data_IF_223523182973
#
_entry.id   IF_223523182973
#
_cell.length_a   1.000
_cell.length_b   1.000
_cell.length_c   1.000
_cell.angle_alpha   90.00
_cell.angle_beta   90.00
_cell.angle_gamma   90.00
#
_symmetry.space_group_name_H-M   'P 1'
#
loop_
_entity.id
_entity.type
_entity.pdbx_description
1 polymer ?
#
# COMPACT_ATOMS: atom_id res chain seq x y z
N UNK A 1 -5.06 -3.22 9.87
CA UNK A 1 -3.31 -3.42 10.27
C UNK A 1 -3.27 -2.06 10.73
N UNK A 2 -3.00 -1.78 12.01
CA UNK A 2 -3.27 -0.05 12.85
C UNK A 2 -1.74 -0.38 12.80
N UNK A 3 -1.12 1.15 12.37
CA UNK A 3 0.33 1.42 12.87
C UNK A 3 -0.10 2.85 14.07
N UNK A 4 0.27 2.10 15.30
CA UNK A 4 0.63 3.37 16.03
C UNK A 4 2.04 3.79 16.07
N UNK A 5 2.09 5.33 15.81
CA UNK A 5 3.14 6.11 15.85
C UNK A 5 3.25 6.40 17.91
N UNK A 6 4.21 6.19 18.29
CA UNK A 6 4.47 6.21 19.55
C UNK A 6 6.37 6.42 19.99
N UNK A 7 5.94 7.97 19.89
CA UNK A 7 7.20 8.82 20.54
C UNK A 7 6.74 9.15 22.03
N UNK A 8 7.46 8.16 22.76
CA UNK A 8 7.68 8.78 23.95
C UNK A 8 9.44 8.47 24.43
N UNK A 9 9.75 9.44 24.92
CA UNK A 9 11.00 9.37 25.61
C UNK A 9 10.25 9.30 27.00
N UNK A 10 11.11 7.98 27.67
CA UNK A 10 11.24 7.37 28.86
C UNK A 10 12.49 8.69 29.40
N UNK A 11 12.14 9.44 30.62
CA UNK A 11 13.51 10.11 31.08
C UNK A 11 13.30 9.02 32.54
N UNK A 12 14.11 8.02 32.79
CA UNK A 12 14.50 7.17 33.14
C UNK A 12 14.89 8.03 34.67
N UNK A 13 14.10 8.41 35.81
CA UNK A 13 14.13 9.02 37.68
C UNK A 13 15.15 7.92 38.12
N UNK A 14 15.83 7.59 38.39
CA UNK A 14 16.22 7.03 39.56
C UNK A 14 15.90 7.33 40.88
N UNK A 15 15.12 6.71 41.43
CA UNK A 15 14.87 6.53 43.00
C UNK A 15 15.46 5.88 43.48
N UNK A 16 16.70 6.47 44.19
CA UNK A 16 17.43 5.30 45.48
C UNK A 16 16.82 4.87 46.55
N UNK A 17 16.16 3.57 46.57
CA UNK A 17 15.13 3.31 47.37
C UNK A 17 15.99 2.46 48.34
N UNK A 18 16.77 3.35 50.16
CA UNK A 18 17.40 2.25 50.81
C UNK A 18 16.88 0.97 51.06
N UNK A 19 17.51 0.17 51.35
CA UNK A 19 17.09 -1.10 51.24
C UNK A 19 16.83 -1.23 52.93
N UNK A 20 16.18 -1.14 53.44
CA UNK A 20 16.12 -1.72 55.30
C UNK A 20 16.11 -3.35 55.11
N UNK A 21 17.14 -3.84 55.45
CA UNK A 21 17.05 -5.34 55.59
C UNK A 21 16.45 -5.73 57.26
N UNK A 22 15.23 -5.72 57.25
CA UNK A 22 14.53 -6.27 58.05
C UNK A 22 12.98 -6.44 58.26
N UNK A 23 12.72 -7.35 57.31
CA UNK A 23 11.53 -7.95 56.93
C UNK A 23 11.49 -9.68 56.16
N UNK A 24 12.43 -10.16 56.42
CA UNK A 24 12.74 -11.80 55.57
C UNK A 24 11.49 -12.77 56.42
N UNK A 25 10.82 -12.90 56.64
CA UNK A 25 10.35 -14.04 57.07
C UNK A 25 8.72 -14.04 57.13
N UNK A 26 8.32 -15.11 56.85
CA UNK A 26 6.95 -15.83 56.77
C UNK A 26 5.97 -15.12 55.53
N UNK A 27 5.99 -15.08 54.72
CA UNK A 27 5.47 -15.89 53.72
C UNK A 27 5.06 -17.26 52.81
N UNK A 28 4.72 -18.12 53.40
CA UNK A 28 4.52 -19.41 52.50
C UNK A 28 3.58 -18.65 50.90
N UNK A 29 4.26 -18.76 49.67
CA UNK A 29 4.16 -18.43 48.62
C UNK A 29 3.42 -19.59 48.10
N UNK A 30 1.93 -20.04 48.28
CA UNK A 30 0.98 -20.81 48.02
C UNK A 30 0.59 -20.66 46.70
N UNK A 31 1.61 -21.13 45.40
CA UNK A 31 1.89 -21.25 43.83
C UNK A 31 0.40 -21.59 43.76
N UNK A 32 -0.82 -21.35 43.53
CA UNK A 32 -1.93 -21.73 43.26
C UNK A 32 -1.65 -21.61 41.72
N UNK A 33 -1.41 -23.22 40.99
CA UNK A 33 -1.20 -23.38 39.71
C UNK A 33 -2.87 -23.16 39.30
N UNK A 34 -3.09 -21.76 38.56
CA UNK A 34 -4.15 -22.27 38.15
C UNK A 34 -3.79 -22.16 36.66
N UNK A 35 -3.97 -23.51 36.50
CA UNK A 35 -3.41 -23.83 34.71
C UNK A 35 -4.71 -23.31 33.93
N UNK A 36 -4.13 -22.24 33.25
CA UNK A 36 -5.20 -21.99 32.13
C UNK A 36 -5.53 -23.26 31.52
N UNK A 37 -6.38 -23.58 31.08
CA UNK A 37 -6.87 -24.50 30.17
C UNK A 37 -6.55 -24.15 28.91
N UNK A 38 -5.34 -24.36 28.05
CA UNK A 38 -4.88 -24.17 26.94
C UNK A 38 -6.29 -24.84 25.81
N UNK A 39 -7.15 -23.81 25.52
CA UNK A 39 -8.07 -24.42 24.48
C UNK A 39 -7.09 -24.36 23.26
N UNK A 40 -6.34 -24.61 23.13
CA UNK A 40 -5.70 -24.79 21.80
C UNK A 40 -6.51 -25.41 20.55
N UNK A 41 -7.68 -24.83 20.66
CA UNK A 41 -8.69 -24.72 19.25
C UNK A 41 -7.76 -23.21 18.96
N UNK A 42 -6.23 -23.32 18.62
CA UNK A 42 -6.16 -22.55 17.08
C UNK A 42 -6.49 -22.96 15.69
N UNK A 43 -7.84 -22.35 15.54
CA UNK A 43 -7.87 -23.20 14.20
C UNK A 43 -7.39 -22.44 13.18
N UNK A 44 -6.39 -23.16 12.82
CA UNK A 44 -5.50 -22.35 12.12
C UNK A 44 -6.16 -22.54 10.63
N UNK A 45 -6.73 -21.41 10.75
CA UNK A 45 -7.25 -20.93 9.05
C UNK A 45 -6.58 -21.34 7.79
N UNK A 46 -6.75 -22.48 7.58
CA UNK A 46 -5.94 -22.97 6.03
C UNK A 46 -5.75 -21.61 5.08
N UNK A 47 -4.40 -21.68 4.48
CA UNK A 47 -4.60 -20.38 3.87
C UNK A 47 -4.95 -21.04 2.92
N UNK A 48 -5.75 -19.40 2.11
CA UNK A 48 -6.65 -19.65 0.83
C UNK A 48 -6.00 -19.99 0.14
N UNK A 49 -6.25 -20.75 -0.91
CA UNK A 49 -5.32 -21.35 -2.25
C UNK A 49 -4.66 -19.71 -2.84
N UNK A 50 -3.91 -19.47 -3.58
CA UNK A 50 -3.69 -18.63 -4.23
C UNK A 50 -5.07 -18.04 -5.64
N UNK A 51 -5.03 -19.62 -5.92
CA UNK A 51 -5.71 -19.46 -7.12
C UNK A 51 -7.55 -18.97 -6.80
N UNK A 52 -8.21 -18.77 -5.94
CA UNK A 52 -9.36 -18.34 -5.36
C UNK A 52 -8.96 -17.29 -4.97
N UNK A 53 -8.12 -16.78 -4.12
CA UNK A 53 -8.13 -15.63 -3.88
C UNK A 53 -8.00 -14.17 -4.91
N UNK A 54 -6.78 -15.11 -5.91
CA UNK A 54 -7.00 -14.32 -7.68
C UNK A 54 -8.22 -14.06 -8.21
N UNK A 55 -8.93 -15.29 -8.43
CA UNK A 55 -9.85 -15.16 -9.06
C UNK A 55 -11.02 -14.41 -8.56
N UNK A 56 -11.35 -14.44 -7.37
CA UNK A 56 -11.74 -13.35 -6.80
C UNK A 56 -11.68 -11.88 -6.72
N UNK A 57 -10.67 -11.47 -6.19
CA UNK A 57 -9.61 -10.49 -6.53
C UNK A 57 -10.03 -9.72 -8.44
N UNK A 58 -9.51 -10.49 -8.87
CA UNK A 58 -9.61 -9.98 -10.23
C UNK A 58 -11.11 -9.76 -11.26
N UNK A 59 -12.08 -10.78 -10.63
CA UNK A 59 -13.29 -10.62 -10.89
C UNK A 59 -13.95 -9.08 -10.09
N UNK A 60 -13.70 -9.28 -9.16
CA UNK A 60 -13.35 -7.44 -8.58
C UNK A 60 -13.27 -6.60 -8.82
N UNK A 61 -12.14 -6.35 -9.53
CA UNK A 61 -11.37 -5.28 -10.41
C UNK A 61 -11.91 -5.45 -11.68
N UNK A 62 -12.60 -6.31 -12.51
CA UNK A 62 -12.91 -6.20 -13.54
C UNK A 62 -14.26 -5.74 -13.86
N UNK A 63 -14.67 -6.00 -12.54
CA UNK A 63 -16.41 -5.61 -12.58
C UNK A 63 -16.47 -4.06 -12.18
N UNK A 64 -15.57 -3.32 -11.25
CA UNK A 64 -15.12 -1.98 -10.86
C UNK A 64 -15.07 -1.33 -12.01
N UNK A 65 -13.94 -1.65 -12.75
CA UNK A 65 -13.29 -1.38 -14.32
C UNK A 65 -14.71 -1.07 -15.24
N UNK A 66 -15.06 -1.91 -15.25
CA UNK A 66 -16.64 -2.03 -16.18
C UNK A 66 -17.62 -0.69 -15.27
N UNK A 67 -18.22 -1.21 -14.01
CA UNK A 67 -18.82 0.01 -14.07
C UNK A 67 -18.32 1.38 -13.39
N UNK A 68 -17.31 2.09 -13.49
CA UNK A 68 -16.40 2.77 -13.16
C UNK A 68 -16.13 3.86 -14.69
N UNK A 69 -15.82 5.39 -14.14
CA UNK A 69 -15.10 5.46 -15.43
C UNK A 69 -14.09 6.57 -14.23
N UNK A 70 -12.81 7.60 -15.39
CA UNK A 70 -12.03 8.16 -14.23
C UNK A 70 -12.23 9.34 -15.33
N UNK A 71 -12.16 10.69 -13.99
CA UNK A 71 -12.14 11.63 -14.41
C UNK A 71 -10.50 12.42 -13.90
N UNK A 72 -9.52 12.92 -14.55
CA UNK A 72 -8.49 13.31 -14.46
C UNK A 72 -8.23 14.66 -14.22
N UNK A 73 -7.49 15.62 -13.36
CA UNK A 73 -7.56 16.54 -13.10
C UNK A 73 -5.72 17.61 -13.95
N UNK A 74 -5.53 18.58 -13.67
CA UNK A 74 -4.28 18.79 -14.67
C UNK A 74 -3.09 18.68 -13.68
N UNK A 75 -3.08 17.91 -12.66
CA UNK A 75 -1.88 17.04 -12.02
C UNK A 75 -2.00 15.93 -11.39
N UNK A 76 -2.90 15.41 -12.43
CA UNK A 76 -3.14 14.11 -13.23
C UNK A 76 -3.56 13.36 -11.76
N UNK A 77 -4.52 14.01 -10.75
CA UNK A 77 -5.54 13.45 -9.63
C UNK A 77 -6.47 12.58 -10.34
N UNK A 78 -6.89 11.35 -10.16
CA UNK A 78 -7.61 10.56 -10.63
C UNK A 78 -9.25 10.62 -9.62
N UNK A 79 -10.18 10.47 -9.83
CA UNK A 79 -11.24 10.71 -9.12
C UNK A 79 -12.41 9.58 -10.17
N UNK A 80 -12.52 8.30 -9.62
CA UNK A 80 -13.26 7.20 -9.52
C UNK A 80 -14.74 7.82 -9.45
N UNK A 81 -15.49 7.69 -10.70
CA UNK A 81 -17.11 8.04 -10.59
C UNK A 81 -18.04 6.28 -10.63
N UNK A 82 -18.42 6.34 -10.68
CA UNK A 82 -19.76 4.73 -10.53
C UNK A 82 -20.60 5.84 -12.28
N UNK A 83 -20.88 4.32 -13.14
CA UNK A 83 -21.36 4.87 -14.23
C UNK A 83 -23.02 4.79 -13.71
N UNK A 84 -23.72 5.23 -14.20
CA UNK A 84 -25.25 5.43 -13.70
C UNK A 84 -26.07 5.83 -14.71
N UNK A 85 -27.69 5.74 -14.89
CA UNK A 85 -28.27 6.43 -15.93
C UNK A 85 -28.22 8.24 -16.13
N UNK A 86 -27.70 8.24 -14.49
CA UNK A 86 -27.77 9.87 -14.86
C UNK A 86 -26.42 10.41 -14.45
N UNK A 87 -25.38 9.82 -14.64
CA UNK A 87 -23.84 9.92 -14.85
C UNK A 87 -23.00 8.96 -15.86
N UNK A 88 -23.45 9.40 -17.23
CA UNK A 88 -22.79 8.36 -17.81
C UNK A 88 -21.30 8.57 -17.98
N UNK A 89 -20.28 7.43 -18.54
CA UNK A 89 -19.25 8.05 -18.88
C UNK A 89 -18.63 6.14 -19.64
N UNK A 90 -17.39 6.69 -20.28
CA UNK A 90 -16.56 5.30 -20.57
C UNK A 90 -16.01 4.39 -19.46
N UNK A 91 -16.24 3.13 -19.61
CA UNK A 91 -15.27 2.57 -18.83
C UNK A 91 -14.81 2.56 -18.31
N UNK A 92 -13.52 2.22 -17.76
CA UNK A 92 -11.73 2.23 -17.27
C UNK A 92 -11.75 1.26 -18.66
N UNK A 93 -12.53 -0.18 -18.32
CA UNK A 93 -12.12 -1.33 -19.23
C UNK A 93 -12.42 -1.27 -20.96
N UNK A 94 -12.58 0.40 -21.18
CA UNK A 94 -12.85 0.58 -22.35
C UNK A 94 -11.79 1.82 -22.80
N UNK A 95 -11.16 2.23 -21.77
CA UNK A 95 -9.81 3.52 -21.75
C UNK A 95 -8.78 3.39 -22.46
N UNK A 96 -8.55 4.03 -23.14
CA UNK A 96 -7.21 3.59 -24.62
C UNK A 96 -5.91 3.75 -24.00
N UNK A 97 -6.31 4.60 -22.62
CA UNK A 97 -4.64 4.13 -22.08
C UNK A 97 -4.28 3.14 -21.12
N UNK A 98 -5.80 2.26 -20.87
CA UNK A 98 -5.67 0.41 -19.97
C UNK A 98 -4.73 -0.29 -20.84
N UNK A 99 -3.81 -0.59 -20.33
CA UNK A 99 -2.71 -1.66 -20.13
C UNK A 99 -2.78 -2.75 -19.27
N UNK A 100 -2.25 -4.31 -19.46
CA UNK A 100 -1.79 -4.88 -18.34
C UNK A 100 -0.54 -5.52 -18.70
N UNK A 101 -0.33 -6.10 -17.42
CA UNK A 101 0.79 -7.10 -17.64
C UNK A 101 0.34 -8.23 -16.48
N UNK A 102 1.15 -10.23 -17.13
CA UNK A 102 1.16 -10.44 -16.36
C UNK A 102 2.20 -10.85 -15.72
N UNK A 103 2.15 -11.40 -14.21
CA UNK A 103 3.40 -12.49 -13.57
C UNK A 103 3.06 -13.40 -12.86
N UNK A 104 3.77 -14.43 -12.90
CA UNK A 104 3.86 -15.61 -11.84
C UNK A 104 4.23 -15.89 -10.38
N UNK A 105 2.64 -15.70 -10.06
CA UNK A 105 3.18 -15.99 -8.37
C UNK A 105 2.34 -17.01 -7.81
N UNK A 106 2.92 -17.97 -6.73
CA UNK A 106 2.52 -18.93 -6.51
C UNK A 106 2.24 -20.23 -7.44
N UNK A 107 2.29 -20.22 -8.73
CA UNK A 107 2.34 -21.02 -9.72
C UNK A 107 0.49 -20.91 -10.24
N UNK A 108 0.44 -19.45 -9.96
CA UNK A 108 -0.52 -18.88 -10.94
C UNK A 108 -0.52 -17.52 -11.63
N UNK A 109 -1.02 -17.13 -12.94
CA UNK A 109 -0.48 -16.52 -13.06
C UNK A 109 -1.59 -14.94 -13.33
N UNK A 110 -1.02 -14.09 -12.62
CA UNK A 110 -1.25 -12.86 -12.08
C UNK A 110 -1.33 -11.65 -13.32
N UNK A 111 -3.11 -11.14 -13.86
CA UNK A 111 -3.00 -10.09 -14.26
C UNK A 111 -2.89 -8.46 -13.67
N UNK A 112 -2.00 -7.89 -14.00
CA UNK A 112 -1.99 -6.68 -13.19
C UNK A 112 -2.54 -5.97 -14.28
N UNK A 113 -3.54 -4.67 -14.14
CA UNK A 113 -4.23 -3.52 -15.03
C UNK A 113 -3.56 -2.06 -14.65
N UNK A 114 -3.03 -1.71 -15.47
CA UNK A 114 -2.82 0.30 -15.23
C UNK A 114 -3.15 0.89 -16.39
N UNK A 115 -3.41 2.22 -15.99
CA UNK A 115 -3.41 3.01 -17.02
C UNK A 115 -2.27 4.04 -16.53
N UNK A 116 -1.78 4.31 -18.00
CA UNK A 116 -0.86 5.25 -18.51
C UNK A 116 -1.25 6.88 -19.01
N UNK A 117 -1.34 7.34 -17.77
CA UNK A 117 -1.94 8.96 -18.21
C UNK A 117 -1.09 9.89 -18.67
N UNK A 118 0.16 9.45 -18.14
CA UNK A 118 1.58 10.40 -18.56
C UNK A 118 2.42 9.37 -18.27
N UNK A 119 3.12 9.18 -19.77
CA UNK A 119 4.82 8.23 -19.54
C UNK A 119 6.19 8.33 -18.91
N UNK A 120 6.15 9.92 -18.86
CA UNK A 120 7.08 10.74 -18.05
C UNK A 120 8.29 10.84 -19.76
N UNK A 121 9.43 11.56 -19.02
CA UNK A 121 10.28 12.15 -20.56
C UNK A 121 11.66 11.33 -20.10
N UNK A 122 11.80 11.38 -18.87
CA UNK A 122 13.20 10.55 -18.08
C UNK A 122 13.26 8.96 -18.56
N UNK A 123 14.29 8.32 -17.24
CA UNK A 123 14.15 6.82 -17.64
C UNK A 123 13.44 6.10 -16.84
N UNK A 124 13.13 5.17 -17.24
CA UNK A 124 12.24 3.66 -16.33
C UNK A 124 13.11 3.38 -15.36
N UNK A 125 12.38 3.49 -13.73
CA UNK A 125 13.11 2.64 -13.29
C UNK A 125 13.09 0.99 -13.12
N UNK A 126 14.08 0.34 -12.65
CA UNK A 126 14.37 -1.13 -12.57
C UNK A 126 13.45 -1.50 -10.90
N UNK A 127 13.19 -2.65 -10.69
CA UNK A 127 12.60 -3.13 -9.63
C UNK A 127 13.42 -3.20 -7.89
N UNK A 128 14.58 -2.46 -8.30
CA UNK A 128 15.98 -1.91 -7.73
C UNK A 128 16.12 -0.56 -7.56
N UNK A 129 15.44 0.03 -8.02
CA UNK A 129 15.68 1.28 -7.73
C UNK A 129 14.31 2.30 -6.67
N UNK A 130 15.10 3.12 -5.96
CA UNK A 130 14.33 3.96 -5.18
C UNK A 130 13.18 5.08 -6.32
N UNK A 131 12.11 5.17 -6.40
CA UNK A 131 11.50 6.06 -6.71
C UNK A 131 10.62 7.51 -5.77
N UNK A 132 10.80 8.53 -5.81
CA UNK A 132 10.31 9.51 -5.72
C UNK A 132 8.42 9.74 -6.19
N UNK A 133 7.51 9.52 -5.70
CA UNK A 133 5.96 9.63 -5.57
C UNK A 133 5.44 9.86 -4.74
N UNK A 134 4.26 10.68 -4.89
CA UNK A 134 3.45 10.87 -4.12
C UNK A 134 1.86 9.65 -5.04
N UNK A 135 1.21 9.33 -3.86
CA UNK A 135 0.34 8.57 -3.92
C UNK A 135 -1.25 8.26 -3.41
N UNK A 136 -1.99 8.00 -3.59
CA UNK A 136 -3.46 7.40 -3.35
C UNK A 136 -4.17 6.03 -3.46
N UNK A 137 -4.20 5.05 -2.22
CA UNK A 137 -4.89 3.53 -2.11
C UNK A 137 -5.70 4.04 -2.03
N UNK A 138 -6.60 3.14 -2.79
CA UNK A 138 -8.21 2.50 -2.57
C UNK A 138 -8.70 1.21 -2.60
N UNK A 139 -9.57 0.98 -1.76
CA UNK A 139 -10.16 -0.39 -2.22
C UNK A 139 -11.12 -0.40 -3.20
N UNK A 140 -12.04 -1.06 -4.08
CA UNK A 140 -12.84 -1.31 -5.02
C UNK A 140 -14.22 -0.88 -4.65
N UNK A 141 -14.47 -0.32 -3.18
CA UNK A 141 -15.44 0.13 -2.12
C UNK A 141 -15.49 1.86 -1.90
N UNK A 142 -13.97 2.32 -2.86
CA UNK A 142 -13.33 3.77 -2.90
C UNK A 142 -12.89 4.36 -1.69
N UNK A 143 -13.01 3.63 -0.41
CA UNK A 143 -11.93 3.57 0.83
C UNK A 143 -11.06 3.45 0.47
N UNK A 144 -10.33 4.69 0.67
CA UNK A 144 -8.84 4.99 1.20
C UNK A 144 -8.09 4.23 2.54
N UNK A 145 -7.05 3.42 1.83
CA UNK A 145 -6.68 2.68 3.02
C UNK A 145 -5.22 3.35 3.00
N UNK A 146 -4.13 4.21 1.92
CA UNK A 146 -3.41 4.18 2.64
C UNK A 146 -2.91 5.93 1.19
N UNK A 147 -3.00 6.69 1.94
CA UNK A 147 -2.01 7.84 0.89
C UNK A 147 -0.59 8.61 1.50
N UNK A 148 -0.06 9.07 0.38
CA UNK A 148 1.10 10.05 0.69
C UNK A 148 0.69 11.07 -0.42
N UNK A 149 0.17 12.76 -0.28
CA UNK A 149 -0.23 13.98 -0.91
C UNK A 149 1.27 14.70 -1.11
N UNK A 150 2.28 14.18 -0.34
CA UNK A 150 3.48 14.49 -1.05
C UNK A 150 4.52 13.68 -1.33
N UNK A 151 5.17 14.01 -2.07
CA UNK A 151 6.44 12.76 -2.76
C UNK A 151 7.07 12.32 -1.84
N UNK A 152 7.06 10.89 -1.26
CA UNK A 152 7.98 10.53 -0.67
C UNK A 152 9.14 9.14 -1.18
N UNK A 153 10.18 8.93 -0.88
CA UNK A 153 10.86 7.98 -1.56
C UNK A 153 10.57 6.45 -1.21
N UNK A 154 10.43 5.70 -1.89
CA UNK A 154 10.22 3.96 -1.75
C UNK A 154 11.15 3.58 -2.17
N UNK A 155 11.91 2.16 -1.96
CA UNK A 155 12.27 1.14 -2.40
C UNK A 155 11.69 0.43 -3.09
N UNK A 156 11.28 0.07 -4.29
CA UNK A 156 10.84 -0.62 -5.32
C UNK A 156 10.59 -2.31 -4.73
N UNK A 157 11.89 -2.47 -4.30
CA UNK A 157 11.99 -4.46 -3.91
C UNK A 157 11.29 -4.27 -2.13
N UNK A 158 10.70 -3.22 -1.24
CA UNK A 158 10.37 -3.16 -0.04
C UNK A 158 8.59 -2.84 -0.13
N UNK A 159 8.18 -2.50 -1.06
CA UNK A 159 6.20 -2.46 -1.97
C UNK A 159 6.49 -3.47 -2.39
N UNK A 160 4.86 -3.78 -2.37
CA UNK A 160 3.68 -5.01 -2.77
C UNK A 160 3.82 -5.17 -4.54
N UNK A 161 4.06 -6.32 -4.54
CA UNK A 161 4.71 -7.01 -5.96
C UNK A 161 4.41 -6.36 -7.17
N UNK A 162 2.57 -5.81 -7.24
CA UNK A 162 2.07 -5.26 -7.95
C UNK A 162 2.81 -3.62 -8.15
N UNK A 163 3.18 -3.21 -7.54
CA UNK A 163 4.34 -2.08 -7.52
C UNK A 163 5.13 -2.15 -8.28
N UNK A 164 6.38 -3.05 -7.78
CA UNK A 164 7.56 -3.62 -8.41
C UNK A 164 7.48 -3.78 -9.87
N UNK A 165 6.56 -4.34 -10.26
CA UNK A 165 6.13 -5.06 -11.71
C UNK A 165 5.56 -4.21 -12.16
N UNK A 166 4.59 -2.96 -11.63
CA UNK A 166 3.99 -1.74 -12.50
C UNK A 166 5.18 -0.18 -13.10
N UNK A 167 5.26 -0.01 -12.07
CA UNK A 167 6.37 1.15 -11.98
C UNK A 167 7.43 1.46 -12.87
N UNK A 168 8.24 0.09 -13.43
CA UNK A 168 8.97 0.11 -14.90
C UNK A 168 8.10 0.41 -15.80
N UNK A 169 7.14 0.56 -15.70
CA UNK A 169 6.00 0.77 -17.08
C UNK A 169 5.88 2.66 -17.40
N UNK A 170 6.45 3.08 -16.53
CA UNK A 170 6.74 4.72 -16.12
C UNK A 170 8.14 5.07 -16.54
N UNK A 171 8.24 6.55 -16.94
CA UNK A 171 9.42 7.03 -16.54
C UNK A 171 9.93 8.03 -15.47
N UNK A 172 10.41 8.58 -15.36
CA UNK A 172 11.01 9.49 -14.59
C UNK A 172 10.37 10.53 -15.09
N UNK A 173 10.41 11.86 -14.45
CA UNK A 173 10.57 12.88 -14.67
C UNK A 173 11.35 13.67 -15.01
N UNK A 174 11.70 15.05 -15.51
CA UNK A 174 12.57 15.83 -15.24
C UNK A 174 12.50 16.82 -13.70
N UNK A 175 13.67 17.53 -13.15
CA UNK A 175 13.69 18.30 -11.85
C UNK A 175 14.81 19.50 -12.44
N UNK A 176 14.12 20.55 -11.51
CA UNK A 176 14.88 21.78 -11.80
C UNK A 176 15.25 22.43 -10.23
N UNK A 177 16.40 22.54 -10.10
CA UNK A 177 16.60 23.28 -8.06
C UNK A 177 17.23 24.70 -8.80
N UNK A 178 15.90 25.52 -8.62
CA UNK A 178 16.19 27.19 -8.41
C UNK A 178 17.40 27.32 -7.28
N UNK A 179 18.60 27.99 -7.91
CA UNK A 179 19.64 28.05 -7.17
C UNK A 179 19.55 29.01 -6.18
N UNK A 180 18.62 30.22 -5.89
CA UNK A 180 18.50 31.33 -5.38
C UNK A 180 17.48 31.05 -4.21
N UNK A 181 16.62 30.30 -4.42
CA UNK A 181 15.08 29.60 -3.48
C UNK A 181 15.71 28.33 -2.68
N UNK A 182 16.47 27.36 -3.57
CA UNK A 182 17.05 26.06 -3.47
C UNK A 182 15.99 25.32 -3.40
N UNK A 183 14.17 25.70 -3.58
CA UNK A 183 13.49 24.97 -3.92
C UNK A 183 13.67 24.15 -5.41
N UNK A 184 13.48 22.97 -5.30
CA UNK A 184 13.45 21.76 -6.34
C UNK A 184 12.47 21.29 -6.92
N UNK A 185 11.90 22.04 -7.98
CA UNK A 185 10.90 21.70 -8.79
C UNK A 185 10.65 20.49 -9.92
N UNK A 186 9.51 19.40 -10.01
CA UNK A 186 9.72 18.34 -10.96
C UNK A 186 8.22 18.56 -12.11
N UNK A 187 8.37 18.34 -13.04
CA UNK A 187 8.27 18.19 -14.31
C UNK A 187 8.12 17.19 -14.91
N UNK A 188 7.25 16.76 -15.81
CA UNK A 188 7.04 15.77 -16.84
C UNK A 188 7.23 14.43 -16.53
N UNK A 189 7.02 13.97 -15.33
CA UNK A 189 7.06 12.76 -14.13
C UNK A 189 6.30 11.63 -14.92
N UNK A 190 5.86 10.56 -14.63
CA UNK A 190 5.31 9.26 -15.35
C UNK A 190 3.78 9.40 -14.09
N UNK A 191 2.62 9.32 -14.64
CA UNK A 191 1.54 9.53 -13.77
C UNK A 191 0.47 8.22 -14.54
N UNK A 192 -0.37 7.88 -13.67
CA UNK A 192 -1.20 6.87 -13.88
C UNK A 192 -1.99 5.70 -12.53
N UNK A 193 -2.70 4.84 -13.09
CA UNK A 193 -3.76 3.92 -11.65
C UNK A 193 -2.83 2.33 -12.49
N UNK A 194 -2.88 1.98 -10.98
CA UNK A 194 -2.91 0.32 -11.30
C UNK A 194 -3.89 -0.68 -10.05
N UNK A 195 -4.15 -1.13 -10.91
CA UNK A 195 -5.08 -2.25 -10.15
C UNK A 195 -4.38 -3.79 -9.47
N UNK A 196 -4.54 -3.70 -8.53
CA UNK A 196 -3.07 -4.72 -7.85
C UNK A 196 -4.32 -5.61 -7.38
N UNK A 197 -4.55 -7.71 -7.74
CA UNK A 197 -5.17 -7.96 -7.29
C UNK A 197 -4.02 -8.37 -5.60
N UNK A 198 -4.99 -8.52 -4.46
CA UNK A 198 -4.63 -9.05 -3.55
C UNK A 198 -3.47 -10.32 -3.10
N UNK A 199 -2.85 -10.47 -3.32
CA UNK A 199 -2.06 -11.74 -3.04
C UNK A 199 -1.08 -12.52 -2.68
#
# INVERSE_FOLDING_TARGET
MKIVSCEHFFKLKYYKMKLSLRLLLLLPFIFVMVGCPNDDTTTTTEARPYLDVYNEDIAEIEDFMDTHFITVDGDYNVTFTEITGTTPGTPISDHPALNFKTISKGGVDHKLYYLKLNEGVGSNPTKLDSVFSSYKGYKTDLSVFDAASNPIWFQLEDVIDGWQEIFPEFKSGTSFTDSDTNVTTYSDFGAGVMFVPSG
#
